data_IF_222287255641
#
_entry.id   IF_222287255641
#
_cell.length_a   1.000
_cell.length_b   1.000
_cell.length_c   1.000
_cell.angle_alpha   90.00
_cell.angle_beta   90.00
_cell.angle_gamma   90.00
#
_symmetry.space_group_name_H-M   'P 1'
#
loop_
_entity.id
_entity.type
_entity.pdbx_description
1 polymer ?
#
# COMPACT_ATOMS: atom_id res chain seq x y z
N UNK A 1 48.94 -6.47 4.43
CA UNK A 1 47.94 -7.79 3.70
C UNK A 1 46.60 -6.60 3.61
N UNK A 2 46.44 -6.44 2.13
CA UNK A 2 45.44 -5.81 1.81
C UNK A 2 44.19 -6.96 1.40
N UNK A 3 43.21 -6.59 2.49
CA UNK A 3 41.73 -7.19 2.29
C UNK A 3 41.19 -6.72 0.95
N UNK A 4 40.79 -7.47 -0.03
CA UNK A 4 39.87 -7.16 -0.87
C UNK A 4 38.40 -6.25 -1.01
N UNK A 5 38.39 -5.26 -2.16
CA UNK A 5 37.30 -4.93 -1.66
C UNK A 5 36.11 -6.24 -2.39
N UNK A 6 35.25 -6.50 -1.63
CA UNK A 6 34.04 -7.18 -2.64
C UNK A 6 33.24 -6.50 -3.75
N UNK A 7 33.52 -6.97 -4.83
CA UNK A 7 32.73 -5.84 -5.80
C UNK A 7 31.62 -6.35 -5.93
N UNK A 8 30.57 -5.53 -5.60
CA UNK A 8 29.16 -5.86 -5.58
C UNK A 8 28.93 -5.86 -7.04
N UNK A 9 29.28 -7.01 -7.71
CA UNK A 9 28.39 -6.90 -8.96
C UNK A 9 27.45 -6.03 -9.15
N UNK A 10 26.92 -4.92 -9.95
CA UNK A 10 26.30 -4.44 -10.52
C UNK A 10 25.58 -5.25 -11.18
N UNK A 11 23.93 -5.75 -11.10
CA UNK A 11 23.25 -6.41 -11.55
C UNK A 11 23.04 -6.13 -12.98
N UNK A 12 23.40 -6.85 -14.44
CA UNK A 12 23.28 -5.81 -15.17
C UNK A 12 21.46 -5.46 -15.37
N UNK A 13 22.06 -4.10 -16.00
CA UNK A 13 20.54 -3.74 -16.85
C UNK A 13 19.79 -4.42 -17.69
N UNK A 14 19.20 -5.76 -16.90
CA UNK A 14 18.65 -6.54 -17.64
C UNK A 14 17.85 -5.97 -19.05
N UNK A 15 17.90 -5.56 -20.16
CA UNK A 15 16.93 -5.68 -21.37
C UNK A 15 15.92 -5.14 -20.90
N UNK A 16 15.57 -3.46 -21.78
CA UNK A 16 14.39 -3.15 -21.61
C UNK A 16 13.66 -3.06 -21.80
N UNK A 17 12.72 -4.29 -21.14
CA UNK A 17 11.11 -4.85 -21.30
C UNK A 17 10.35 -3.85 -21.48
N UNK A 18 9.52 -3.75 -22.35
CA UNK A 18 8.32 -2.23 -22.44
C UNK A 18 7.56 -2.37 -20.62
N UNK A 19 7.95 -1.02 -20.18
CA UNK A 19 7.83 -1.27 -18.91
C UNK A 19 6.15 -1.55 -19.02
N UNK A 20 6.02 -2.39 -17.79
CA UNK A 20 4.93 -3.17 -17.53
C UNK A 20 4.38 -1.67 -16.93
N UNK A 21 2.84 -1.87 -16.93
CA UNK A 21 2.21 -0.90 -16.32
C UNK A 21 2.09 -1.44 -14.25
N UNK A 22 2.34 -0.52 -14.06
CA UNK A 22 1.83 -0.91 -12.55
C UNK A 22 0.72 -1.16 -12.09
N UNK A 23 0.51 -1.68 -11.73
CA UNK A 23 -1.01 -2.31 -11.22
C UNK A 23 -0.86 -2.65 -9.72
N UNK A 24 -2.27 -1.59 -10.09
CA UNK A 24 -2.79 -1.30 -8.70
C UNK A 24 -4.33 -1.15 -7.85
N UNK A 25 -4.52 -2.28 -6.91
CA UNK A 25 -5.63 -2.61 -6.84
C UNK A 25 -5.89 -1.82 -5.27
N UNK A 26 -7.06 -1.03 -5.63
CA UNK A 26 -7.39 0.03 -4.85
C UNK A 26 -8.28 -0.09 -4.53
N UNK A 27 -8.60 -0.52 -2.79
CA UNK A 27 -9.90 -0.27 -1.74
C UNK A 27 -10.14 1.06 -1.41
N UNK A 28 -10.81 1.53 -1.58
CA UNK A 28 -11.57 2.74 -0.89
C UNK A 28 -12.83 2.14 -0.21
N UNK A 29 -12.35 1.96 1.33
CA UNK A 29 -13.39 1.42 2.19
C UNK A 29 -14.88 2.42 2.62
N UNK A 30 -14.97 2.43 4.31
CA UNK A 30 -15.53 3.43 4.93
C UNK A 30 -15.13 4.96 4.59
N UNK A 31 -15.57 5.31 4.11
CA UNK A 31 -15.42 6.61 3.99
C UNK A 31 -16.11 7.77 4.54
N UNK A 32 -16.99 7.48 5.42
CA UNK A 32 -18.16 8.22 6.31
C UNK A 32 -16.90 9.36 7.36
N UNK A 33 -16.82 10.79 6.85
CA UNK A 33 -16.08 11.99 7.48
C UNK A 33 -14.76 12.13 7.24
N UNK A 34 -14.73 11.23 5.76
CA UNK A 34 -13.28 11.20 5.16
C UNK A 34 -13.62 11.70 3.57
N UNK A 35 -12.26 12.58 3.00
CA UNK A 35 -12.56 12.81 1.58
C UNK A 35 -11.50 11.59 0.99
N UNK A 36 -12.31 10.63 0.45
CA UNK A 36 -11.74 9.71 0.01
C UNK A 36 -11.25 9.63 -1.75
N UNK A 37 -12.13 10.56 -2.53
CA UNK A 37 -12.50 11.09 -3.49
C UNK A 37 -11.02 11.84 -3.63
N UNK A 38 -10.34 12.73 -2.58
CA UNK A 38 -8.97 13.14 -3.18
C UNK A 38 -8.33 11.83 -2.99
N UNK A 39 -8.12 10.65 -2.16
CA UNK A 39 -7.30 9.75 -2.43
C UNK A 39 -7.47 8.90 -3.92
N UNK A 40 -8.66 8.79 -4.33
CA UNK A 40 -9.06 8.08 -5.90
C UNK A 40 -8.27 9.17 -6.99
N UNK A 41 -8.53 10.74 -6.59
CA UNK A 41 -7.93 11.78 -7.50
C UNK A 41 -6.60 11.28 -7.93
N UNK A 42 -5.60 11.54 -6.38
CA UNK A 42 -4.36 11.02 -6.59
C UNK A 42 -3.71 10.01 -6.94
N UNK A 43 -4.08 8.90 -6.72
CA UNK A 43 -4.14 7.39 -7.43
C UNK A 43 -4.40 7.68 -9.07
N UNK A 44 -5.61 8.25 -9.76
CA UNK A 44 -5.39 8.15 -10.73
C UNK A 44 -4.37 8.85 -11.57
N UNK A 45 -4.11 9.79 -10.86
CA UNK A 45 -3.02 10.70 -11.88
C UNK A 45 -1.35 10.23 -11.62
N UNK A 46 -1.53 9.03 -11.18
CA UNK A 46 -0.27 7.76 -10.80
C UNK A 46 0.43 7.77 -12.59
N UNK A 47 1.28 8.08 -13.12
CA UNK A 47 1.44 7.93 -14.76
C UNK A 47 2.02 6.48 -14.94
N UNK A 48 1.15 6.02 -15.90
CA UNK A 48 2.12 4.46 -16.02
C UNK A 48 0.83 3.55 -15.35
N UNK A 49 -0.04 4.20 -14.35
CA UNK A 49 -0.44 2.74 -13.54
C UNK A 49 -1.96 2.61 -13.89
N UNK A 50 -2.30 1.05 -14.17
CA UNK A 50 -3.66 0.58 -14.00
C UNK A 50 -3.86 0.20 -13.13
N UNK A 51 -5.26 1.01 -12.21
CA UNK A 51 -5.91 0.86 -11.06
C UNK A 51 -6.96 0.18 -11.18
N UNK A 52 -7.59 -0.28 -10.08
CA UNK A 52 -8.67 -1.35 -10.58
C UNK A 52 -8.96 -0.76 -9.09
N UNK A 53 -10.37 -0.21 -8.74
CA UNK A 53 -10.92 0.37 -7.68
C UNK A 53 -11.79 -0.67 -6.63
N UNK A 54 -11.88 -1.08 -6.06
CA UNK A 54 -13.36 -1.47 -5.21
C UNK A 54 -13.37 -0.43 -4.24
N UNK A 55 -14.95 0.35 -4.21
CA UNK A 55 -15.66 0.85 -3.34
C UNK A 55 -16.66 0.32 -2.83
N UNK A 56 -16.44 0.75 -1.70
CA UNK A 56 -17.02 -0.08 -0.53
C UNK A 56 -17.48 -1.58 -0.91
N UNK A 57 -16.29 -1.90 -1.23
CA UNK A 57 -16.39 -3.92 -1.64
C UNK A 57 -17.12 -4.63 -0.37
N UNK A 58 -17.74 -5.65 -1.13
CA UNK A 58 -17.94 -6.91 0.34
C UNK A 58 -17.08 -7.52 0.22
N UNK A 59 -16.73 -8.32 1.39
CA UNK A 59 -15.68 -9.51 1.74
C UNK A 59 -14.96 -9.57 0.53
N UNK A 60 -16.25 -10.88 -0.10
CA UNK A 60 -15.82 -11.63 -1.40
C UNK A 60 -15.45 -10.83 -2.72
N UNK A 61 -15.27 -9.42 -2.77
CA UNK A 61 -14.90 -8.72 -3.53
C UNK A 61 -13.23 -8.42 -3.56
N UNK A 62 -12.87 -8.38 -2.45
CA UNK A 62 -11.68 -8.26 -1.76
C UNK A 62 -10.76 -9.24 -1.83
N UNK A 63 -11.54 -10.49 -1.74
CA UNK A 63 -10.84 -12.01 -1.37
C UNK A 63 -10.30 -12.39 -3.46
N UNK A 64 -11.61 -11.97 -3.93
CA UNK A 64 -11.75 -12.65 -5.57
C UNK A 64 -10.06 -11.75 -6.12
N UNK A 65 -10.56 -10.23 -6.00
CA UNK A 65 -9.88 -9.50 -6.58
C UNK A 65 -8.06 -9.32 -6.27
N UNK A 66 -7.84 -10.04 -4.82
CA UNK A 66 -6.53 -10.62 -4.46
C UNK A 66 -6.14 -11.59 -5.14
N UNK A 67 -6.87 -12.80 -5.61
CA UNK A 67 -6.42 -13.82 -5.93
C UNK A 67 -6.40 -13.37 -7.54
N UNK A 68 -6.79 -12.68 -8.04
CA UNK A 68 -5.74 -12.20 -9.72
C UNK A 68 -4.66 -12.77 -9.98
N UNK A 69 -5.01 -13.40 -11.13
CA UNK A 69 -3.83 -14.37 -12.08
C UNK A 69 -2.61 -13.31 -12.24
N UNK A 70 -3.08 -12.28 -13.04
CA UNK A 70 -2.00 -10.78 -13.05
C UNK A 70 -1.31 -11.02 -12.14
N UNK A 71 -1.72 -10.84 -11.03
CA UNK A 71 -1.32 -10.25 -9.52
C UNK A 71 -1.43 -8.56 -10.10
N UNK A 72 -1.14 -7.73 -8.55
CA UNK A 72 -0.52 -6.65 -8.11
C UNK A 72 0.81 -6.16 -7.79
N UNK A 73 1.26 -5.10 -8.33
CA UNK A 73 2.12 -4.47 -8.00
C UNK A 73 2.03 -3.91 -6.46
N UNK A 74 1.26 -3.09 -6.47
CA UNK A 74 0.72 -2.22 -5.23
C UNK A 74 -0.72 -2.54 -5.10
N UNK A 75 -0.61 -2.64 -3.13
CA UNK A 75 -2.22 -2.86 -2.73
C UNK A 75 -2.37 -1.97 -2.02
N UNK A 76 -3.29 -0.61 -1.99
CA UNK A 76 -3.76 0.65 -1.60
C UNK A 76 -5.24 0.16 -0.55
N UNK A 77 -5.19 0.73 0.36
CA UNK A 77 -6.40 0.83 1.08
C UNK A 77 -6.59 2.16 1.90
N UNK A 78 -7.87 3.21 1.86
CA UNK A 78 -8.10 4.17 2.19
C UNK A 78 -9.25 4.23 2.63
N UNK A 79 -9.51 4.49 4.03
CA UNK A 79 -10.72 4.07 5.06
C UNK A 79 -10.74 3.99 6.11
N UNK A 80 -11.42 3.66 6.76
CA UNK A 80 -11.58 3.80 8.73
C UNK A 80 -10.67 2.45 9.04
N UNK A 81 -9.70 2.43 10.12
CA UNK A 81 -9.38 1.12 10.75
C UNK A 81 -9.08 1.49 12.28
N UNK A 82 -9.23 0.57 12.68
CA UNK A 82 -9.43 0.19 14.14
C UNK A 82 -8.45 -0.76 14.63
N UNK A 83 -7.67 -0.73 15.70
CA UNK A 83 -6.64 -2.06 16.36
C UNK A 83 -7.68 -2.16 17.73
N UNK A 84 -7.92 -3.55 17.67
CA UNK A 84 -8.56 -3.82 18.60
C UNK A 84 -8.26 -3.79 20.17
N UNK A 85 -8.61 -4.06 20.88
CA UNK A 85 -8.63 -3.24 22.54
C UNK A 85 -7.20 -3.77 22.87
N UNK A 86 -6.81 -4.69 22.67
CA UNK A 86 -5.28 -5.29 23.08
C UNK A 86 -4.35 -5.04 21.77
N UNK A 87 -4.25 -4.20 21.17
CA UNK A 87 -3.50 -3.81 20.16
C UNK A 87 -3.03 -5.05 18.89
N UNK A 88 -3.59 -5.33 19.40
CA UNK A 88 -2.96 -7.26 18.92
C UNK A 88 -2.89 -7.14 17.40
N UNK A 89 -4.57 -7.30 16.75
CA UNK A 89 -5.17 -7.13 15.62
C UNK A 89 -5.78 -5.74 15.05
N UNK A 90 -5.12 -5.58 14.09
CA UNK A 90 -6.13 -4.47 12.72
C UNK A 90 -7.19 -4.75 12.33
N UNK A 91 -8.13 -3.84 12.42
CA UNK A 91 -9.38 -4.16 11.41
C UNK A 91 -9.17 -3.21 10.42
N UNK A 92 -9.24 -3.13 9.12
CA UNK A 92 -10.19 -2.25 8.21
C UNK A 92 -11.66 -2.29 7.93
N UNK A 93 -12.19 -0.89 7.81
CA UNK A 93 -13.93 -1.27 7.13
C UNK A 93 -13.99 -1.08 5.86
N UNK A 94 -14.36 -1.75 5.35
CA UNK A 94 -14.30 -2.21 3.95
C UNK A 94 -15.51 -1.25 3.40
N UNK A 95 -16.54 -1.89 4.17
CA UNK A 95 -17.85 -0.54 3.69
C UNK A 95 -18.44 -0.02 5.30
N UNK A 96 -19.66 0.48 5.53
CA UNK A 96 -19.87 0.89 6.58
C UNK A 96 -20.53 -0.24 7.41
N UNK A 97 -20.87 -1.62 6.72
CA UNK A 97 -21.16 -2.69 7.62
C UNK A 97 -20.30 -3.59 8.06
N UNK A 98 -19.20 -3.51 7.41
CA UNK A 98 -18.36 -4.85 7.32
C UNK A 98 -17.09 -4.39 7.65
N UNK A 99 -16.07 -5.22 8.41
CA UNK A 99 -14.67 -5.22 7.92
C UNK A 99 -13.56 -6.00 8.14
N UNK A 100 -12.92 -5.98 7.79
CA UNK A 100 -11.61 -7.48 7.57
C UNK A 100 -10.33 -7.14 8.66
N UNK A 101 -10.42 -7.89 9.03
CA UNK A 101 -8.90 -8.23 9.69
C UNK A 101 -7.93 -9.20 8.92
N UNK A 102 -6.59 -8.33 8.72
CA UNK A 102 -5.00 -9.47 8.25
C UNK A 102 -5.22 -10.98 8.95
N UNK A 103 -5.63 -11.25 9.49
CA UNK A 103 -6.02 -12.77 9.45
C UNK A 103 -6.71 -13.65 8.43
N UNK A 104 -7.72 -12.77 8.12
CA UNK A 104 -9.07 -13.03 7.38
C UNK A 104 -8.45 -13.35 6.04
N UNK A 105 -7.73 -11.93 5.71
CA UNK A 105 -7.37 -12.37 4.26
C UNK A 105 -5.79 -12.96 3.80
N UNK A 106 -4.94 -13.82 5.35
CA UNK A 106 -3.80 -14.13 4.92
C UNK A 106 -3.60 -14.91 3.75
N UNK A 107 -4.11 -15.88 3.15
CA UNK A 107 -4.50 -16.85 2.00
C UNK A 107 -4.27 -16.46 0.95
N UNK A 108 -5.09 -15.01 0.76
CA UNK A 108 -5.06 -14.43 -0.59
C UNK A 108 -4.03 -13.70 -0.76
N UNK A 109 -3.69 -12.95 0.45
CA UNK A 109 -2.63 -11.82 0.64
C UNK A 109 -1.00 -12.65 0.02
N UNK A 110 -1.15 -14.00 0.67
CA UNK A 110 0.21 -14.56 0.66
C UNK A 110 0.30 -15.03 -1.23
N UNK A 111 -1.05 -15.25 -1.88
CA UNK A 111 -1.10 -15.58 -3.33
C UNK A 111 -0.78 -13.74 -3.65
N UNK A 112 -1.28 -13.06 -3.46
CA UNK A 112 -1.13 -11.64 -4.20
C UNK A 112 0.24 -11.32 -4.32
N UNK A 113 1.35 -11.46 -2.73
CA UNK A 113 2.80 -11.58 -2.45
C UNK A 113 3.49 -12.56 -3.65
N UNK A 114 2.84 -13.96 -4.13
CA UNK A 114 3.53 -14.63 -5.16
C UNK A 114 3.63 -14.17 -6.16
N UNK A 115 3.00 -13.58 -6.56
CA UNK A 115 2.00 -13.14 -7.90
C UNK A 115 2.78 -11.96 -8.39
N UNK A 116 3.08 -11.62 -7.54
CA UNK A 116 4.64 -10.24 -7.26
C UNK A 116 3.88 -8.83 -6.85
N UNK A 117 2.59 -8.91 -5.44
CA UNK A 117 2.74 -7.51 -4.75
C UNK A 117 3.90 -6.93 -3.76
N UNK A 118 4.65 -5.81 -4.30
CA UNK A 118 5.92 -5.13 -3.42
C UNK A 118 5.76 -4.08 -2.50
N UNK A 119 4.31 -3.80 -2.89
CA UNK A 119 4.17 -2.37 -1.50
C UNK A 119 2.55 -2.44 -1.07
N UNK A 120 2.70 -2.18 -0.03
CA UNK A 120 1.18 -2.14 0.10
C UNK A 120 1.15 -1.00 1.20
N UNK A 121 -0.03 0.13 1.10
CA UNK A 121 -0.19 1.54 1.58
C UNK A 121 -1.60 1.35 2.50
N UNK A 122 -1.44 1.51 3.76
CA UNK A 122 -2.87 1.88 4.57
C UNK A 122 -2.90 3.36 4.86
N UNK A 123 -4.00 4.10 4.52
CA UNK A 123 -4.13 5.77 4.53
C UNK A 123 -5.55 5.40 5.39
N UNK A 124 -5.03 5.13 6.54
CA UNK A 124 -6.12 4.95 7.82
C UNK A 124 -5.64 5.34 9.23
N UNK A 125 -6.88 5.58 9.83
CA UNK A 125 -6.52 6.50 11.00
C UNK A 125 -5.38 5.78 12.12
N UNK A 126 -5.45 4.50 12.42
CA UNK A 126 -4.84 3.29 13.29
C UNK A 126 -4.58 2.02 12.51
N UNK A 127 -3.24 2.25 12.07
CA UNK A 127 -2.31 1.04 11.24
C UNK A 127 -1.62 0.36 12.37
N UNK A 128 -1.30 0.66 13.37
CA UNK A 128 -0.39 -0.24 14.38
C UNK A 128 -0.70 -1.75 14.75
N UNK A 129 -1.96 -1.61 14.58
CA UNK A 129 -2.35 -3.12 14.82
C UNK A 129 -2.02 -3.97 13.30
N UNK A 130 -2.57 -3.01 11.96
CA UNK A 130 -2.54 -3.76 10.90
C UNK A 130 -0.98 -3.75 10.92
N UNK A 131 0.29 -2.35 11.22
CA UNK A 131 1.43 -3.21 10.78
C UNK A 131 1.98 -4.22 11.20
N UNK A 132 1.48 -4.82 12.87
CA UNK A 132 1.95 -6.30 13.35
C UNK A 132 1.54 -7.28 12.53
N UNK A 133 -0.05 -7.33 11.94
CA UNK A 133 -0.28 -8.60 11.26
C UNK A 133 0.14 -8.79 9.84
N UNK A 134 0.53 -7.88 9.18
CA UNK A 134 0.97 -7.21 8.01
C UNK A 134 2.32 -7.53 7.70
N UNK A 135 3.35 -7.56 9.38
CA UNK A 135 4.59 -8.09 9.25
C UNK A 135 4.96 -9.11 9.11
N UNK A 136 3.81 -9.96 10.00
CA UNK A 136 3.61 -11.53 9.66
C UNK A 136 3.75 -11.93 8.20
N UNK A 137 3.13 -11.29 7.25
CA UNK A 137 2.95 -11.70 5.68
C UNK A 137 4.22 -11.33 4.77
N UNK A 138 5.65 -10.62 5.47
CA UNK A 138 6.50 -10.18 4.47
C UNK A 138 6.41 -9.47 3.49
N UNK A 139 5.19 -8.35 3.77
CA UNK A 139 5.37 -7.90 2.38
C UNK A 139 6.15 -6.75 2.14
N UNK A 140 7.26 -6.85 1.65
CA UNK A 140 8.61 -6.20 0.62
C UNK A 140 8.43 -4.66 1.14
N UNK A 141 7.16 -3.85 1.09
CA UNK A 141 7.27 -2.58 1.72
C UNK A 141 6.09 -2.31 2.35
N UNK A 142 5.78 -1.67 3.10
CA UNK A 142 4.37 -1.47 4.00
C UNK A 142 4.60 0.36 4.44
N UNK A 143 3.55 1.03 3.92
CA UNK A 143 3.29 2.25 4.44
C UNK A 143 2.30 2.17 5.13
N UNK A 144 1.99 2.56 6.64
CA UNK A 144 0.89 2.89 7.77
C UNK A 144 1.10 3.90 8.25
N UNK A 145 -0.38 4.50 8.49
CA UNK A 145 -0.23 5.82 9.53
C UNK A 145 -0.27 4.92 10.88
N UNK A 146 0.92 5.86 11.80
CA UNK A 146 0.81 5.58 12.92
C UNK A 146 -0.23 5.76 14.10
N UNK A 147 -0.78 6.79 13.91
CA UNK A 147 -1.19 7.52 14.18
C UNK A 147 -2.56 8.52 13.99
N UNK A 148 -3.38 8.41 14.09
CA UNK A 148 -4.68 9.45 13.50
C UNK A 148 -4.36 10.72 13.40
N UNK A 149 -3.82 11.19 11.90
CA UNK A 149 -3.74 12.35 11.19
C UNK A 149 -4.64 13.23 10.02
N UNK A 150 -4.83 14.66 9.99
CA UNK A 150 -5.95 15.28 9.43
C UNK A 150 -5.54 14.78 7.93
N UNK A 151 -6.75 14.49 7.09
CA UNK A 151 -6.77 13.99 6.26
C UNK A 151 -5.81 14.77 5.28
N UNK A 152 -5.81 16.17 5.31
CA UNK A 152 -4.81 17.15 4.11
C UNK A 152 -4.01 16.53 4.54
N UNK A 153 -2.65 16.14 5.89
CA UNK A 153 -1.94 15.79 5.81
C UNK A 153 -1.75 14.25 5.01
N UNK A 154 -2.43 13.61 5.25
CA UNK A 154 -1.77 12.23 4.80
C UNK A 154 -2.58 12.65 2.92
N UNK A 155 -3.15 13.29 2.73
CA UNK A 155 -3.21 13.65 1.27
C UNK A 155 -2.00 13.91 0.62
N UNK A 156 -1.15 15.20 1.55
CA UNK A 156 0.12 15.82 1.03
C UNK A 156 1.13 14.61 1.00
N UNK A 157 0.86 13.95 2.37
CA UNK A 157 1.93 12.81 2.39
C UNK A 157 1.94 11.94 1.19
N UNK A 158 0.92 11.89 0.47
CA UNK A 158 0.47 10.39 -0.51
C UNK A 158 0.84 11.39 -1.54
N UNK A 159 0.46 12.33 -2.17
CA UNK A 159 0.87 13.07 -3.54
C UNK A 159 2.41 13.35 -3.41
N UNK A 160 3.13 13.53 -2.72
CA UNK A 160 4.54 13.87 -2.42
C UNK A 160 5.12 12.62 -2.94
N UNK A 161 4.71 11.39 -1.93
CA UNK A 161 5.18 10.04 -2.03
C UNK A 161 4.93 9.26 -3.29
N UNK A 162 4.24 9.56 -4.24
CA UNK A 162 3.27 9.23 -5.63
C UNK A 162 4.19 9.60 -6.70
N UNK A 163 4.42 11.29 -6.11
CA UNK A 163 5.20 11.92 -6.99
C UNK A 163 6.31 11.45 -7.59
N UNK A 164 7.48 11.56 -6.24
CA UNK A 164 9.01 10.65 -6.29
C UNK A 164 9.24 9.71 -6.56
N UNK A 165 8.19 9.10 -5.90
CA UNK A 165 7.81 7.19 -6.34
C UNK A 165 7.51 7.25 -7.98
N UNK A 166 6.95 7.73 -8.56
CA UNK A 166 6.44 7.45 -10.13
C UNK A 166 7.97 8.53 -10.94
N UNK A 167 8.67 9.17 -10.36
CA UNK A 167 10.29 9.28 -11.22
C UNK A 167 11.30 9.03 -10.76
N UNK A 168 11.34 7.19 -9.86
CA UNK A 168 11.75 6.41 -10.26
C UNK A 168 12.39 6.26 -8.83
N UNK A 169 12.37 7.23 -7.82
CA UNK A 169 13.01 7.28 -6.52
C UNK A 169 12.95 6.03 -5.75
N UNK A 170 14.41 5.96 -4.94
CA UNK A 170 13.97 4.53 -4.03
C UNK A 170 12.66 5.04 -3.26
N UNK A 171 11.64 3.64 -2.46
CA UNK A 171 10.72 4.29 -1.52
C UNK A 171 11.32 4.09 -0.10
N UNK A 172 12.48 4.19 0.07
CA UNK A 172 13.31 5.00 1.51
C UNK A 172 12.88 6.32 1.15
N UNK A 173 13.74 6.99 -0.43
CA UNK A 173 14.10 8.44 -0.54
C UNK A 173 12.50 9.19 -0.73
N UNK A 174 11.90 8.13 -1.09
CA UNK A 174 10.43 9.02 -1.70
C UNK A 174 9.34 9.11 -0.04
N UNK A 175 9.80 8.11 0.81
CA UNK A 175 9.22 7.73 1.99
C UNK A 175 9.67 9.48 2.69
N UNK A 176 10.84 9.32 2.83
CA UNK A 176 11.84 9.84 3.66
C UNK A 176 11.55 11.49 3.27
N UNK A 177 11.51 11.86 2.00
CA UNK A 177 11.45 13.15 1.34
C UNK A 177 10.20 13.88 1.47
N UNK A 178 9.08 12.60 1.06
CA UNK A 178 7.89 13.22 1.52
C UNK A 178 7.22 13.32 3.09
N UNK A 179 7.83 12.87 4.16
CA UNK A 179 7.86 13.03 5.24
C UNK A 179 8.31 14.77 5.69
N UNK A 180 9.72 14.63 5.05
CA UNK A 180 10.07 15.93 5.04
C UNK A 180 9.41 17.28 5.29
N UNK A 181 8.71 17.39 3.47
CA UNK A 181 8.08 17.94 3.24
C UNK A 181 6.15 18.54 3.75
N UNK A 182 6.35 17.49 5.37
CA UNK A 182 4.82 17.61 6.26
C UNK A 182 5.21 18.79 7.23
N UNK A 183 6.57 19.12 7.34
CA UNK A 183 7.40 20.19 8.25
C UNK A 183 7.04 21.51 8.09
#
# INVERSE_FOLDING_TARGET
MALGTQDFERVPTALLRPKKRIRILAILGNGQGINLEEDRRLLEQFPRAEIHFLVEPVRKDVDEALWDDQGWDVLFFAGHSESQQDRTTGRIEINPLDGLTVPQLKNAQKAAMIRGLKLAIFNSCDGLGLARDLADLHIPQLIVMRAPVPDQVAHEFLKSFLTLFARGESFYLAVREARSRLQ
#
